data_IF_998889481670
#
_entry.id   IF_998889481670
#
_cell.length_a   1.000
_cell.length_b   1.000
_cell.length_c   1.000
_cell.angle_alpha   90.00
_cell.angle_beta   90.00
_cell.angle_gamma   90.00
#
_symmetry.space_group_name_H-M   'P 1'
#
loop_
_entity.id
_entity.type
_entity.pdbx_description
1 polymer ?
#
# COMPACT_ATOMS: atom_id res chain seq x y z
N UNK A 1 15.00 58.62 0.59
CA UNK A 1 15.18 57.68 -0.88
C UNK A 1 14.55 58.14 -1.79
N UNK A 2 15.24 58.16 -2.61
CA UNK A 2 14.54 58.62 -4.36
C UNK A 2 13.06 57.78 -4.32
N UNK A 3 12.02 58.30 -5.32
CA UNK A 3 10.80 57.63 -5.22
C UNK A 3 11.38 56.36 -6.88
N UNK A 4 12.23 56.92 -7.59
CA UNK A 4 13.17 56.48 -8.51
C UNK A 4 13.71 55.09 -8.06
N UNK A 5 14.75 55.62 -6.89
CA UNK A 5 15.17 54.31 -6.20
C UNK A 5 14.36 53.08 -5.84
N UNK A 6 13.22 53.66 -5.26
CA UNK A 6 12.07 52.36 -4.50
C UNK A 6 11.75 51.42 -5.71
N UNK A 7 11.27 52.43 -6.74
CA UNK A 7 11.01 51.17 -7.91
C UNK A 7 12.03 50.59 -8.76
N UNK A 8 13.05 50.71 -8.78
CA UNK A 8 14.07 49.70 -8.91
C UNK A 8 14.31 48.95 -8.63
N UNK A 9 14.59 49.38 -7.09
CA UNK A 9 14.59 48.12 -5.76
C UNK A 9 13.38 47.30 -5.80
N UNK A 10 12.01 47.72 -6.16
CA UNK A 10 11.00 46.74 -6.29
C UNK A 10 11.11 45.80 -7.76
N UNK A 11 11.71 46.79 -8.42
CA UNK A 11 11.99 45.71 -10.28
C UNK A 11 12.62 44.69 -9.95
N UNK A 12 14.21 45.16 -9.34
CA UNK A 12 15.49 43.86 -8.62
C UNK A 12 14.78 42.96 -7.99
N UNK A 13 14.06 42.86 -6.67
CA UNK A 13 13.31 42.22 -6.42
C UNK A 13 12.39 41.13 -6.81
N UNK A 14 11.54 42.17 -7.38
CA UNK A 14 10.50 40.75 -8.77
C UNK A 14 11.39 39.87 -9.94
N UNK A 15 12.62 40.43 -10.68
CA UNK A 15 13.20 39.55 -11.23
C UNK A 15 13.69 38.67 -10.40
N UNK A 16 14.28 39.26 -9.36
CA UNK A 16 15.13 37.95 -8.48
C UNK A 16 14.20 37.40 -8.06
N UNK A 17 12.81 37.64 -7.47
CA UNK A 17 12.13 36.53 -6.97
C UNK A 17 11.73 35.09 -8.26
N UNK A 18 11.35 35.78 -9.02
CA UNK A 18 11.17 35.69 -10.43
C UNK A 18 11.71 34.55 -11.56
N UNK A 19 13.05 34.55 -10.55
CA UNK A 19 14.41 34.05 -11.27
C UNK A 19 14.78 32.43 -10.81
N UNK A 20 13.91 32.81 -9.25
CA UNK A 20 14.29 31.56 -7.74
C UNK A 20 13.21 31.04 -8.03
N UNK A 21 12.10 31.44 -8.56
CA UNK A 21 10.58 30.86 -8.73
C UNK A 21 10.94 29.62 -10.36
N UNK A 22 11.66 30.24 -11.10
CA UNK A 22 11.83 29.45 -12.45
C UNK A 22 12.72 28.07 -12.36
N UNK A 23 13.90 28.56 -11.74
CA UNK A 23 15.11 27.90 -11.03
C UNK A 23 14.48 26.21 -10.39
N UNK A 24 13.18 26.68 -9.62
CA UNK A 24 12.98 25.49 -8.42
C UNK A 24 11.93 25.34 -9.23
N UNK A 25 11.52 25.70 -10.32
CA UNK A 25 10.18 24.90 -11.06
C UNK A 25 10.57 24.04 -12.32
N UNK A 26 12.33 24.46 -12.68
CA UNK A 26 13.03 23.58 -13.37
C UNK A 26 13.31 22.56 -12.65
N UNK A 27 14.07 22.37 -11.33
CA UNK A 27 14.17 21.33 -10.56
C UNK A 27 13.17 20.62 -10.01
N UNK A 28 12.00 21.03 -9.90
CA UNK A 28 10.95 19.91 -9.86
C UNK A 28 10.33 19.59 -11.15
N UNK A 29 11.08 19.46 -11.82
CA UNK A 29 11.01 19.01 -13.57
C UNK A 29 10.90 17.74 -13.28
N UNK A 30 10.04 16.51 -13.53
CA UNK A 30 9.85 15.34 -13.75
C UNK A 30 9.38 15.08 -12.24
N UNK A 31 9.45 15.63 -10.67
CA UNK A 31 9.20 15.00 -9.78
C UNK A 31 7.48 15.39 -9.53
N UNK A 32 6.49 14.38 -9.25
CA UNK A 32 5.50 14.47 -8.26
C UNK A 32 5.06 14.68 -7.57
N UNK A 33 4.82 16.06 -6.66
CA UNK A 33 4.50 16.22 -5.02
C UNK A 33 2.82 15.36 -4.79
N UNK A 34 3.46 14.07 -3.87
CA UNK A 34 2.60 13.80 -3.60
C UNK A 34 1.54 13.67 -2.42
N UNK A 35 2.04 14.99 -1.82
CA UNK A 35 1.54 15.43 -0.30
C UNK A 35 1.27 16.86 -0.69
N UNK A 36 0.33 17.60 -0.36
CA UNK A 36 0.51 19.77 0.17
C UNK A 36 1.37 19.56 1.33
N UNK A 37 1.46 19.40 2.62
CA UNK A 37 2.00 19.82 3.89
C UNK A 37 2.38 18.48 4.12
N UNK A 38 3.92 18.74 4.86
CA UNK A 38 4.75 17.56 5.94
C UNK A 38 3.49 16.93 7.03
N UNK A 39 3.58 16.01 7.43
CA UNK A 39 2.61 15.98 8.82
C UNK A 39 1.61 15.64 8.40
N UNK A 40 0.95 16.34 7.30
CA UNK A 40 -0.99 15.73 7.30
C UNK A 40 -1.16 14.26 7.14
N UNK A 41 -1.72 14.03 7.67
CA UNK A 41 -2.13 12.52 7.66
C UNK A 41 -3.03 12.27 5.81
N UNK A 42 -2.70 11.02 5.66
CA UNK A 42 -2.58 10.95 4.34
C UNK A 42 -4.28 10.53 4.34
N UNK A 43 -5.47 11.38 3.33
CA UNK A 43 -6.54 10.84 3.47
C UNK A 43 -6.58 9.96 2.67
N UNK A 44 -8.22 9.45 2.61
CA UNK A 44 -8.43 7.58 1.85
C UNK A 44 -8.46 8.21 0.56
N UNK A 45 -8.78 9.05 -0.25
CA UNK A 45 -8.72 9.62 -1.31
C UNK A 45 -7.23 9.73 -1.83
N UNK A 46 -6.38 9.97 -0.87
CA UNK A 46 -4.53 10.21 -1.71
C UNK A 46 -4.27 8.71 -1.45
N UNK A 47 -4.46 8.07 -0.06
CA UNK A 47 -4.11 6.83 0.06
C UNK A 47 -4.46 5.78 -1.59
N UNK A 48 -6.13 5.67 -2.20
CA UNK A 48 -6.39 5.32 -3.15
C UNK A 48 -5.31 5.75 -4.50
N UNK A 49 -5.28 7.18 -4.41
CA UNK A 49 -4.07 7.57 -5.67
C UNK A 49 -2.59 7.14 -5.59
N UNK A 50 -2.28 7.01 -5.06
CA UNK A 50 -0.91 7.01 -4.23
C UNK A 50 -0.76 5.29 -4.82
N UNK A 51 -1.35 4.34 -4.43
CA UNK A 51 -1.89 2.85 -5.00
C UNK A 51 -1.81 2.83 -6.44
N UNK A 52 -2.68 3.63 -6.49
CA UNK A 52 -2.67 3.42 -8.07
C UNK A 52 -1.30 3.93 -9.07
N UNK A 53 -0.60 4.98 -8.39
CA UNK A 53 0.07 5.64 -9.14
C UNK A 53 1.36 4.83 -8.89
N UNK A 54 1.29 3.71 -7.35
CA UNK A 54 2.52 3.03 -7.30
C UNK A 54 2.67 1.66 -7.89
N UNK A 55 1.43 1.51 -8.60
CA UNK A 55 0.95 0.18 -9.45
C UNK A 55 1.94 0.61 -11.09
N UNK A 56 1.82 1.83 -11.31
CA UNK A 56 1.94 2.65 -12.83
C UNK A 56 3.14 2.23 -12.67
N UNK A 57 3.85 2.65 -11.85
CA UNK A 57 5.31 3.30 -11.84
C UNK A 57 5.76 1.89 -11.72
N UNK A 58 5.47 0.54 -11.18
CA UNK A 58 6.53 -0.86 -10.92
C UNK A 58 5.70 -1.58 -12.42
N UNK A 59 5.02 -1.05 -12.85
CA UNK A 59 4.86 -1.16 -14.34
C UNK A 59 5.89 -0.95 -15.81
N UNK A 60 5.78 0.18 -15.56
CA UNK A 60 6.29 1.44 -16.64
C UNK A 60 8.00 1.43 -15.99
N UNK A 61 8.67 1.03 -14.80
CA UNK A 61 9.74 1.39 -14.33
C UNK A 61 10.31 0.02 -14.27
N UNK A 62 11.57 -0.41 -15.50
CA UNK A 62 12.20 -1.67 -15.66
C UNK A 62 12.91 -1.59 -13.77
N UNK A 63 13.44 -0.39 -13.47
CA UNK A 63 14.67 -0.30 -12.19
C UNK A 63 13.48 -0.56 -10.87
N UNK A 64 12.54 0.10 -10.76
CA UNK A 64 11.32 -0.33 -9.84
C UNK A 64 11.18 -2.23 -9.64
N UNK A 65 10.66 -2.31 -10.68
CA UNK A 65 10.49 -3.54 -10.64
C UNK A 65 11.15 -4.45 -10.62
N UNK A 66 12.38 -4.45 -10.95
CA UNK A 66 13.46 -5.03 -10.74
C UNK A 66 13.79 -4.97 -8.96
N UNK A 67 13.87 -3.29 -8.63
CA UNK A 67 13.95 -3.76 -7.03
C UNK A 67 13.42 -4.34 -6.52
N UNK A 68 11.92 -4.41 -6.55
CA UNK A 68 10.95 -4.64 -5.60
C UNK A 68 11.52 -6.49 -5.93
N UNK A 69 11.29 -7.30 -6.84
CA UNK A 69 12.17 -8.69 -7.65
C UNK A 69 13.04 -9.30 -6.80
N UNK A 70 14.03 -8.37 -6.60
CA UNK A 70 15.02 -8.65 -5.70
C UNK A 70 15.12 -8.54 -4.24
N UNK A 71 14.34 -7.57 -3.77
CA UNK A 71 14.08 -7.69 -2.52
C UNK A 71 13.67 -8.89 -2.11
N UNK A 72 12.03 -9.14 -2.67
CA UNK A 72 11.24 -10.25 -2.84
C UNK A 72 11.91 -11.66 -2.88
N UNK A 73 12.99 -11.93 -3.84
CA UNK A 73 13.53 -13.32 -4.15
C UNK A 73 14.57 -13.24 -2.65
N UNK A 74 15.44 -11.86 -2.24
CA UNK A 74 16.28 -12.02 -0.97
C UNK A 74 15.86 -12.60 0.38
N UNK A 75 14.15 -12.34 0.32
CA UNK A 75 13.77 -12.08 1.52
C UNK A 75 13.08 -13.51 1.60
N UNK A 76 12.20 -13.88 0.54
CA UNK A 76 11.24 -15.16 0.86
C UNK A 76 12.18 -16.54 0.09
N UNK A 77 12.85 -16.14 -0.90
CA UNK A 77 13.70 -17.57 -1.53
C UNK A 77 13.11 -18.69 -1.81
N UNK A 78 13.04 -19.75 -1.40
CA UNK A 78 12.34 -21.07 -1.45
C UNK A 78 10.98 -21.16 -0.46
N UNK A 79 10.98 -20.04 0.26
CA UNK A 79 9.67 -19.83 1.35
C UNK A 79 10.42 -19.86 2.46
N UNK A 80 9.39 -19.51 3.43
CA UNK A 80 9.33 -19.65 5.06
C UNK A 80 9.32 -20.86 5.45
N UNK A 81 9.81 -21.47 6.05
CA UNK A 81 9.86 -22.66 7.56
C UNK A 81 9.52 -21.84 8.64
N UNK A 82 8.31 -22.63 9.39
CA UNK A 82 8.20 -22.69 10.80
C UNK A 82 8.15 -24.20 11.62
N UNK A 83 8.60 -24.04 13.12
CA UNK A 83 8.30 -25.01 13.69
C UNK A 83 7.67 -24.75 14.91
N UNK A 84 7.32 -25.83 16.04
CA UNK A 84 6.38 -25.89 16.66
C UNK A 84 6.69 -27.16 17.99
N UNK A 85 6.48 -26.47 19.33
CA UNK A 85 6.65 -27.85 20.03
C UNK A 85 5.18 -28.55 20.41
N UNK A 86 3.83 -28.00 20.39
CA UNK A 86 3.01 -28.07 21.01
C UNK A 86 2.79 -29.62 18.88
N UNK A 87 2.87 -30.44 19.31
CA UNK A 87 2.11 -31.47 18.45
C UNK A 87 0.78 -31.04 17.89
N UNK A 88 -0.22 -31.04 18.86
CA UNK A 88 -1.38 -31.48 18.89
C UNK A 88 -1.48 -29.90 17.84
N UNK A 89 -1.11 -28.80 18.40
CA UNK A 89 -1.32 -27.41 17.44
C UNK A 89 -0.34 -27.56 15.77
N UNK A 90 1.03 -27.89 15.79
CA UNK A 90 1.39 -28.52 14.72
C UNK A 90 0.47 -29.05 13.56
N UNK A 91 0.05 -30.27 13.97
CA UNK A 91 -0.73 -31.16 13.11
C UNK A 91 -2.34 -30.31 12.35
N UNK A 92 -2.62 -29.40 13.32
CA UNK A 92 -3.67 -28.51 12.49
C UNK A 92 -3.31 -26.99 11.67
N UNK A 93 -2.45 -26.87 12.10
CA UNK A 93 -1.16 -25.78 11.34
C UNK A 93 -0.91 -26.08 10.17
N UNK A 94 -0.37 -27.70 10.28
CA UNK A 94 0.18 -28.33 8.88
C UNK A 94 -0.95 -28.45 7.48
N UNK A 95 -2.39 -28.69 8.29
CA UNK A 95 -3.55 -29.33 8.07
C UNK A 95 -3.68 -27.86 6.95
N UNK A 96 -4.18 -26.71 8.04
CA UNK A 96 -4.06 -25.27 7.39
C UNK A 96 -2.83 -25.03 5.86
N UNK A 97 -1.85 -25.05 6.77
CA UNK A 97 -0.74 -24.38 5.80
C UNK A 97 -0.49 -25.30 4.33
N UNK A 98 -1.26 -26.71 4.30
CA UNK A 98 -0.49 -27.58 3.41
C UNK A 98 -1.97 -27.75 2.36
N UNK A 99 -3.08 -27.14 2.76
CA UNK A 99 -4.32 -26.72 1.85
C UNK A 99 -4.03 -26.31 0.56
N UNK A 100 -5.05 -27.30 -0.23
CA UNK A 100 -4.72 -26.42 -1.52
C UNK A 100 -5.44 -25.71 -1.75
N UNK A 101 -6.70 -25.08 -1.20
CA UNK A 101 -6.89 -23.97 -0.80
C UNK A 101 -6.24 -22.71 -0.36
N UNK A 102 -5.16 -23.05 0.07
CA UNK A 102 -4.29 -21.74 0.80
C UNK A 102 -3.14 -21.65 0.36
N UNK A 103 -2.82 -22.52 -1.20
CA UNK A 103 -1.85 -22.19 -1.52
C UNK A 103 -1.33 -20.83 -2.08
N UNK A 104 -2.13 -20.09 -2.86
CA UNK A 104 -2.46 -19.19 -3.17
C UNK A 104 -1.46 -17.92 -2.45
N UNK A 105 -1.64 -17.95 -1.06
CA UNK A 105 -0.92 -17.29 -0.27
C UNK A 105 0.33 -18.05 0.80
N UNK A 106 0.49 -18.88 1.12
CA UNK A 106 1.28 -19.90 1.53
C UNK A 106 2.15 -20.66 1.33
N UNK A 107 1.77 -20.98 0.00
CA UNK A 107 3.40 -21.55 -0.48
C UNK A 107 3.85 -20.55 -0.64
N UNK A 108 5.48 -21.16 -1.21
CA UNK A 108 6.96 -20.09 -1.24
C UNK A 108 6.15 -19.18 -2.59
N UNK A 109 5.58 -19.52 -3.74
CA UNK A 109 4.61 -18.27 -4.80
C UNK A 109 4.32 -17.25 -3.95
N UNK A 110 3.38 -18.15 -3.51
CA UNK A 110 2.59 -17.24 -2.69
C UNK A 110 2.67 -16.34 -1.89
N UNK A 111 3.76 -16.37 -1.01
CA UNK A 111 4.31 -15.48 -0.13
C UNK A 111 5.43 -14.15 -0.79
N UNK A 112 5.79 -14.67 -2.15
CA UNK A 112 6.40 -13.60 -2.94
C UNK A 112 5.60 -12.95 -3.17
N UNK A 113 4.24 -13.40 -3.72
CA UNK A 113 3.31 -12.48 -4.59
C UNK A 113 2.71 -11.64 -3.22
N UNK A 114 2.72 -12.28 -2.35
CA UNK A 114 2.08 -11.44 -0.97
C UNK A 114 3.65 -9.75 -0.87
N UNK A 115 4.97 -10.55 -0.68
CA UNK A 115 5.76 -9.85 -0.68
C UNK A 115 5.98 -8.68 -1.94
N UNK A 116 5.81 -9.11 -3.19
CA UNK A 116 5.62 -8.26 -4.04
C UNK A 116 4.30 -7.15 -3.98
N UNK A 117 2.92 -7.53 -3.17
CA UNK A 117 2.01 -7.07 -3.70
C UNK A 117 2.32 -5.73 -2.13
N UNK A 118 2.57 -6.42 -1.72
CA UNK A 118 3.42 -5.08 -0.22
C UNK A 118 4.28 -3.92 -0.72
N UNK A 119 5.66 -4.70 -1.17
CA UNK A 119 6.36 -3.47 -1.79
C UNK A 119 5.67 -2.64 -2.77
N UNK A 120 5.04 -3.01 -3.69
CA UNK A 120 4.07 -1.96 -4.51
C UNK A 120 2.89 -1.36 -3.86
N UNK A 121 2.21 -1.95 -2.99
CA UNK A 121 0.65 -1.33 -2.64
C UNK A 121 1.06 -0.60 -1.58
N UNK A 122 2.22 -0.91 -1.18
CA UNK A 122 2.69 -0.10 0.59
C UNK A 122 1.79 -0.90 1.11
N UNK A 123 0.77 -1.15 1.53
CA UNK A 123 0.02 -2.25 1.98
C UNK A 123 -0.46 -3.72 1.27
N UNK A 124 -1.20 -4.80 2.31
CA UNK A 124 -1.33 -5.83 2.14
C UNK A 124 -2.65 -6.42 3.21
N UNK A 125 -3.56 -6.81 2.34
CA UNK A 125 -4.30 -7.26 3.56
C UNK A 125 -5.03 -8.65 3.37
N UNK A 126 -4.88 -9.36 4.39
CA UNK A 126 -5.45 -10.67 4.69
C UNK A 126 -6.64 -11.17 4.88
N UNK A 127 -7.29 -11.64 4.28
CA UNK A 127 -9.12 -12.39 4.88
C UNK A 127 -8.96 -13.91 5.63
N UNK A 128 -9.44 -14.21 6.55
CA UNK A 128 -9.65 -15.79 6.95
C UNK A 128 -10.85 -15.78 7.13
N UNK A 129 -11.01 -16.69 6.23
CA UNK A 129 -12.76 -17.12 6.47
C UNK A 129 -12.37 -18.45 7.17
N UNK A 130 -13.05 -18.63 8.04
CA UNK A 130 -13.58 -19.86 8.95
C UNK A 130 -14.81 -20.47 8.40
N UNK A 131 -14.38 -21.91 8.59
CA UNK A 131 -15.33 -23.06 7.52
C UNK A 131 -16.11 -23.81 9.18
N UNK A 132 -16.56 -24.97 9.02
CA UNK A 132 -17.01 -25.98 9.76
C UNK A 132 -15.97 -26.97 10.48
N UNK A 133 -15.78 -27.02 11.37
CA UNK A 133 -14.96 -28.13 11.74
C UNK A 133 -13.48 -27.73 12.02
N UNK A 134 -13.09 -26.18 11.97
CA UNK A 134 -12.31 -25.73 12.57
C UNK A 134 -11.36 -25.48 11.59
N UNK A 135 -11.90 -26.26 9.98
CA UNK A 135 -11.07 -25.34 8.79
C UNK A 135 -10.73 -23.48 8.41
N UNK A 136 -9.82 -23.42 8.00
CA UNK A 136 -9.59 -21.69 7.49
C UNK A 136 -9.35 -21.90 6.16
N UNK A 137 -9.63 -20.63 5.57
CA UNK A 137 -8.79 -20.18 4.13
C UNK A 137 -8.79 -19.37 4.06
N UNK A 138 -7.16 -18.96 3.35
CA UNK A 138 -6.87 -17.06 3.43
C UNK A 138 -6.51 -16.50 2.36
N UNK A 139 -7.10 -15.39 1.78
CA UNK A 139 -7.19 -14.45 1.14
C UNK A 139 -6.57 -13.16 1.00
N UNK A 140 -5.91 -13.21 0.10
CA UNK A 140 -5.42 -11.56 -0.06
C UNK A 140 -6.35 -10.92 -0.49
N UNK A 141 -6.81 -9.86 0.15
CA UNK A 141 -7.81 -8.83 -0.48
C UNK A 141 -6.97 -7.66 -0.80
N UNK A 142 -7.78 -7.54 -2.30
CA UNK A 142 -7.02 -6.10 -3.01
C UNK A 142 -7.03 -4.57 -1.79
N UNK A 143 -6.17 -4.25 -1.39
CA UNK A 143 -6.69 -2.51 -0.92
C UNK A 143 -7.35 -1.75 -1.42
N UNK A 144 -7.37 -1.93 -2.64
CA UNK A 144 -8.68 -0.75 -3.30
C UNK A 144 -10.06 -1.29 -2.87
N UNK A 145 -10.22 -2.41 -2.74
CA UNK A 145 -11.34 -2.80 -2.33
C UNK A 145 -11.41 -2.28 -1.04
N UNK A 146 -10.42 -1.84 0.20
CA UNK A 146 -10.66 -1.22 1.49
C UNK A 146 -11.16 -0.13 1.12
N UNK A 147 -12.26 0.18 0.95
CA UNK A 147 -12.89 1.33 1.72
C UNK A 147 -12.73 2.71 2.58
N UNK A 148 -12.62 2.02 3.96
CA UNK A 148 -12.90 2.43 5.29
C UNK A 148 -11.82 1.26 6.31
N UNK A 149 -11.17 2.07 7.09
CA UNK A 149 -10.95 1.36 8.32
C UNK A 149 -11.46 1.91 9.62
N UNK A 150 -11.98 1.38 10.20
CA UNK A 150 -13.05 1.70 11.22
C UNK A 150 -12.26 1.33 12.49
N UNK A 151 -11.91 2.14 13.49
CA UNK A 151 -11.25 2.43 14.43
C UNK A 151 -12.33 2.32 15.48
N UNK A 152 -12.00 1.94 16.65
CA UNK A 152 -12.84 2.30 18.31
C UNK A 152 -12.59 4.01 18.34
N UNK A 153 -13.96 4.33 18.75
CA UNK A 153 -14.19 5.89 18.87
C UNK A 153 -13.49 6.19 19.78
N UNK A 154 -13.08 5.72 20.73
CA UNK A 154 -12.10 6.56 21.95
C UNK A 154 -10.81 5.66 22.01
N UNK A 155 -10.18 5.17 20.80
CA UNK A 155 -8.89 4.83 20.42
C UNK A 155 -8.51 4.61 19.08
N UNK A 156 -8.00 5.59 18.55
CA UNK A 156 -7.78 5.25 17.05
C UNK A 156 -6.87 4.31 16.13
N UNK A 157 -5.85 3.73 17.38
CA UNK A 157 -5.14 2.86 17.33
C UNK A 157 -6.12 1.44 17.19
N UNK A 158 -6.84 0.88 17.77
CA UNK A 158 -7.63 -0.02 18.03
C UNK A 158 -8.29 -0.11 16.72
N UNK A 159 -8.09 -0.54 15.71
CA UNK A 159 -8.58 -1.17 14.90
C UNK A 159 -9.90 -2.22 14.96
N UNK A 160 -10.92 -2.09 14.77
CA UNK A 160 -12.14 -3.07 14.76
C UNK A 160 -12.86 -3.91 13.50
N UNK A 161 -12.85 -3.10 12.53
CA UNK A 161 -13.37 -3.47 11.13
C UNK A 161 -12.54 -2.61 10.03
N UNK A 162 -12.97 -3.25 8.90
CA UNK A 162 -12.89 -2.74 7.32
C UNK A 162 -14.02 -2.79 6.38
N UNK A 163 -14.35 -1.69 6.10
CA UNK A 163 -15.12 -1.83 4.91
C UNK A 163 -14.49 -2.67 3.24
N UNK A 164 -14.95 -3.57 2.77
CA UNK A 164 -15.02 -3.64 1.60
C UNK A 164 -15.87 -3.49 0.31
N UNK A 165 -15.38 -2.89 -0.29
CA UNK A 165 -16.01 -2.83 -1.76
C UNK A 165 -15.66 -3.56 -3.01
N UNK A 166 -16.35 -4.64 -3.45
CA UNK A 166 -15.79 -5.10 -4.57
C UNK A 166 -17.08 -4.88 -5.76
N UNK A 167 -16.39 -5.18 -6.99
CA UNK A 167 -16.93 -5.26 -8.48
C UNK A 167 -17.22 -7.32 -8.41
N UNK A 168 -18.09 -7.74 -8.41
CA UNK A 168 -17.97 -9.27 -9.39
C UNK A 168 -17.71 -8.90 -10.72
N UNK A 169 -17.16 -10.31 -11.54
CA UNK A 169 -16.85 -10.36 -12.86
C UNK A 169 -18.40 -9.93 -13.83
N UNK A 170 -19.36 -9.92 -13.09
CA UNK A 170 -20.17 -9.63 -13.65
C UNK A 170 -20.51 -8.00 -13.71
N UNK A 171 -20.10 -7.22 -12.77
CA UNK A 171 -19.91 -5.88 -12.77
C UNK A 171 -21.28 -5.50 -11.28
N UNK A 172 -21.23 -6.82 -11.04
CA UNK A 172 -22.14 -6.51 -9.88
C UNK A 172 -21.62 -5.61 -8.62
N UNK A 173 -21.97 -4.44 -8.06
CA UNK A 173 -20.94 -4.07 -7.04
C UNK A 173 -21.30 -4.66 -5.70
N UNK A 174 -20.34 -5.41 -4.64
CA UNK A 174 -21.20 -5.74 -3.60
C UNK A 174 -20.02 -5.01 -2.22
N UNK A 175 -20.55 -5.00 -1.08
CA UNK A 175 -20.39 -4.53 -0.03
C UNK A 175 -19.93 -5.67 1.22
N UNK A 176 -19.33 -5.49 1.90
CA UNK A 176 -18.97 -6.40 3.18
C UNK A 176 -18.16 -5.86 4.07
N UNK A 177 -18.12 -6.26 5.62
CA UNK A 177 -17.23 -5.29 6.40
C UNK A 177 -16.68 -6.81 7.04
N UNK A 178 -15.62 -6.77 7.12
CA UNK A 178 -14.78 -7.60 7.99
C UNK A 178 -14.08 -7.21 9.23
N UNK A 179 -13.84 -8.19 10.46
CA UNK A 179 -13.58 -7.75 11.08
C UNK A 179 -11.83 -8.07 11.58
N UNK A 180 -11.17 -7.03 12.24
CA UNK A 180 -9.77 -7.14 12.65
C UNK A 180 -9.38 -8.07 13.46
#
# INVERSE_FOLDING_TARGET
MNPEDVKTLQTLLQEAATSVETELRLEDAGWTQLGTVTGDPILDIQRIMNLKQSRLYHAKDPLAHQAIRLWTDYTFGPGMSWNMEDESAKKKLEVFWKDPMNRNVLSAQGQRKSSDKLLVDGEVFFALFLGPNGTAIIRRVDPLEITEIISDPDDADATMYYRRQWSTRLGALQNGIYRS
#
